data_IF_639050831920
#
_entry.id   IF_639050831920
#
_cell.length_a   1.000
_cell.length_b   1.000
_cell.length_c   1.000
_cell.angle_alpha   90.00
_cell.angle_beta   90.00
_cell.angle_gamma   90.00
#
_symmetry.space_group_name_H-M   'P 1'
#
loop_
_entity.id
_entity.type
_entity.pdbx_description
1 polymer ?
#
# COMPACT_ATOMS: atom_id res chain seq x y z
N UNK A 1 11.09 -13.38 -9.95
CA UNK A 1 10.21 -13.06 -8.76
C UNK A 1 9.50 -12.19 -9.37
N UNK A 2 8.32 -11.88 -8.57
CA UNK A 2 6.98 -11.49 -9.12
C UNK A 2 6.68 -9.87 -8.54
N UNK A 3 6.55 -8.98 -9.59
CA UNK A 3 6.54 -7.72 -9.50
C UNK A 3 5.37 -6.76 -8.75
N UNK A 4 4.81 -7.41 -9.32
CA UNK A 4 3.74 -6.63 -7.39
C UNK A 4 4.34 -6.88 -6.16
N UNK A 5 4.58 -8.18 -5.69
CA UNK A 5 5.12 -8.57 -4.73
C UNK A 5 6.71 -7.68 -4.21
N UNK A 6 7.19 -7.26 -5.12
CA UNK A 6 8.25 -6.41 -5.60
C UNK A 6 8.14 -4.68 -4.99
N UNK A 7 6.73 -4.58 -5.52
CA UNK A 7 5.74 -3.27 -5.46
C UNK A 7 5.67 -2.94 -3.92
N UNK A 8 5.23 -4.00 -3.51
CA UNK A 8 3.94 -4.24 -2.26
C UNK A 8 5.15 -3.66 -1.41
N UNK A 9 6.85 -4.58 -0.77
CA UNK A 9 7.24 -4.46 -0.32
C UNK A 9 8.04 -2.98 -0.39
N UNK A 10 8.49 -2.36 -1.32
CA UNK A 10 8.46 -0.91 -1.30
C UNK A 10 7.35 -0.30 -0.76
N UNK A 11 6.20 0.00 -0.61
CA UNK A 11 5.18 0.42 -0.50
C UNK A 11 5.33 0.44 0.46
N UNK A 12 5.38 -0.87 1.37
CA UNK A 12 5.41 -0.87 2.73
C UNK A 12 6.33 0.12 3.60
N UNK A 13 7.83 0.06 2.84
CA UNK A 13 8.84 0.34 3.27
C UNK A 13 9.13 1.78 2.96
N UNK A 14 7.50 2.56 2.21
CA UNK A 14 7.70 4.47 1.72
C UNK A 14 8.75 4.57 0.64
N UNK A 15 9.63 3.30 0.12
CA UNK A 15 10.67 3.58 -0.52
C UNK A 15 10.41 3.49 -2.12
N UNK A 16 9.10 3.96 -2.19
CA UNK A 16 8.39 4.08 -3.71
C UNK A 16 8.88 5.12 -4.57
N UNK A 17 9.42 5.94 -4.53
CA UNK A 17 10.37 7.07 -5.02
C UNK A 17 11.43 6.35 -5.40
N UNK A 18 11.91 5.32 -5.48
CA UNK A 18 13.12 4.70 -5.61
C UNK A 18 13.07 3.86 -6.95
N UNK A 19 11.47 3.64 -6.95
CA UNK A 19 11.35 3.25 -8.81
C UNK A 19 11.35 3.86 -9.66
N UNK A 20 12.19 3.86 -10.41
CA UNK A 20 12.29 4.54 -11.84
C UNK A 20 11.90 4.23 -13.02
N UNK A 21 10.69 5.44 -13.79
CA UNK A 21 10.62 4.31 -15.09
C UNK A 21 11.73 4.70 -16.48
N UNK A 22 12.35 3.92 -16.74
CA UNK A 22 13.33 3.93 -17.55
C UNK A 22 12.80 3.81 -19.24
N UNK A 23 12.22 4.38 -20.16
CA UNK A 23 11.59 4.08 -21.27
C UNK A 23 10.38 2.45 -21.08
N UNK A 24 10.71 1.46 -21.44
CA UNK A 24 10.27 0.20 -21.38
C UNK A 24 10.58 -0.21 -20.24
N UNK A 25 11.05 -0.29 -19.33
CA UNK A 25 11.29 -0.96 -18.22
C UNK A 25 11.26 0.23 -17.00
N UNK A 26 11.01 -0.27 -16.10
CA UNK A 26 10.36 0.05 -14.47
C UNK A 26 11.92 -0.75 -13.46
N UNK A 27 12.12 0.09 -13.16
CA UNK A 27 13.82 -0.23 -12.12
C UNK A 27 13.04 0.00 -10.41
N UNK A 28 13.32 -1.07 -10.03
CA UNK A 28 13.25 -0.72 -8.42
C UNK A 28 14.08 -0.70 -7.57
N UNK A 29 14.97 0.30 -7.57
CA UNK A 29 16.45 0.37 -6.86
C UNK A 29 17.23 0.02 -8.03
N UNK A 30 18.42 -0.39 -7.51
CA UNK A 30 19.71 -1.40 -8.33
C UNK A 30 19.41 -2.79 -8.47
N UNK A 31 18.10 -3.44 -7.45
CA UNK A 31 18.34 -4.98 -7.38
C UNK A 31 17.09 -5.44 -8.76
N UNK A 32 15.87 -5.20 -9.13
CA UNK A 32 15.15 -5.37 -10.05
C UNK A 32 14.80 -4.52 -11.13
N UNK A 33 14.85 -4.67 -12.43
CA UNK A 33 14.37 -4.93 -13.64
C UNK A 33 12.95 -5.48 -13.93
N UNK A 34 11.81 -4.96 -14.31
CA UNK A 34 10.84 -5.15 -15.05
C UNK A 34 10.28 -4.29 -16.10
N UNK A 35 9.57 -5.25 -16.98
CA UNK A 35 9.34 -4.55 -18.45
C UNK A 35 7.97 -3.48 -17.96
N UNK A 36 7.49 -2.29 -18.10
CA UNK A 36 6.84 -1.48 -17.68
C UNK A 36 4.96 -1.83 -18.69
N UNK A 37 5.32 -2.55 -19.61
CA UNK A 37 4.01 -3.27 -20.08
C UNK A 37 3.41 -4.93 -19.70
N UNK A 38 4.17 -5.28 -18.33
CA UNK A 38 4.25 -6.49 -18.11
C UNK A 38 2.70 -6.65 -17.69
N UNK A 39 2.09 -7.41 -17.92
CA UNK A 39 0.63 -7.56 -17.55
C UNK A 39 0.74 -8.07 -15.62
N UNK A 40 0.15 -7.31 -15.11
CA UNK A 40 -0.40 -7.30 -13.40
C UNK A 40 -1.40 -8.46 -13.53
N UNK A 41 -1.51 -9.52 -11.96
CA UNK A 41 -2.57 -9.58 -11.31
C UNK A 41 -3.58 -8.41 -11.07
N UNK A 42 -3.25 -7.35 -11.37
CA UNK A 42 -4.28 -6.00 -10.89
C UNK A 42 -4.83 -5.86 -11.76
N UNK A 43 -5.90 -6.09 -11.98
CA UNK A 43 -6.91 -6.27 -13.65
C UNK A 43 -8.32 -4.89 -13.03
N UNK A 44 -8.69 -4.51 -14.34
CA UNK A 44 -9.95 -3.21 -14.17
C UNK A 44 -10.63 -4.58 -14.04
N UNK A 45 -11.77 -4.08 -12.51
CA UNK A 45 -13.37 -4.64 -12.09
C UNK A 45 -14.61 -4.41 -13.60
N UNK A 46 -14.42 -3.01 -14.76
CA UNK A 46 -14.99 -3.08 -14.97
C UNK A 46 -15.09 -3.54 -16.92
N UNK A 47 -13.31 -4.13 -17.04
CA UNK A 47 -13.27 -4.58 -18.10
C UNK A 47 -12.53 -6.17 -17.75
N UNK A 48 -12.32 -6.26 -16.87
CA UNK A 48 -11.71 -7.46 -16.80
C UNK A 48 -10.18 -7.89 -17.24
N UNK A 49 -9.54 -6.30 -18.12
CA UNK A 49 -8.20 -6.29 -18.33
C UNK A 49 -7.02 -6.42 -17.66
N UNK A 50 -5.81 -7.13 -17.11
CA UNK A 50 -4.83 -6.89 -16.33
C UNK A 50 -4.25 -5.32 -17.08
N UNK A 51 -3.95 -4.67 -16.09
CA UNK A 51 -3.05 -3.37 -16.07
C UNK A 51 -1.38 -3.57 -16.18
N UNK A 52 -0.92 -2.93 -17.10
CA UNK A 52 0.35 -2.94 -16.78
C UNK A 52 1.30 -2.77 -15.75
N UNK A 53 2.50 -2.93 -15.78
CA UNK A 53 3.14 -2.59 -14.07
C UNK A 53 3.17 -1.23 -14.51
N UNK A 54 3.33 -0.43 -15.08
CA UNK A 54 3.71 0.84 -15.02
C UNK A 54 2.48 1.71 -14.34
N UNK A 55 1.75 1.47 -14.87
CA UNK A 55 0.00 1.58 -14.24
C UNK A 55 -0.07 1.53 -12.88
N UNK A 56 0.00 0.41 -12.27
CA UNK A 56 0.45 -0.11 -11.33
C UNK A 56 0.98 0.71 -9.83
N UNK A 57 2.36 0.51 -10.66
CA UNK A 57 3.32 1.53 -9.89
C UNK A 57 3.47 3.21 -10.33
N UNK A 58 2.47 3.64 -10.81
CA UNK A 58 2.16 4.77 -11.17
C UNK A 58 1.25 5.24 -10.22
N UNK A 59 0.32 4.63 -10.26
CA UNK A 59 -1.16 4.26 -9.02
C UNK A 59 -0.46 3.84 -7.45
N UNK A 60 0.64 3.84 -7.11
CA UNK A 60 1.48 3.23 -5.97
C UNK A 60 1.81 4.52 -5.60
N UNK A 61 2.76 5.29 -6.63
CA UNK A 61 3.43 6.78 -6.30
C UNK A 61 2.33 7.93 -6.06
N UNK A 62 1.14 8.17 -6.72
CA UNK A 62 0.43 8.89 -6.94
C UNK A 62 -0.67 8.53 -6.15
N UNK A 63 -0.94 8.20 -4.97
CA UNK A 63 -2.13 8.19 -4.27
C UNK A 63 -3.09 9.09 -3.40
N UNK A 64 -1.66 10.38 -3.30
CA UNK A 64 -2.00 11.39 -2.95
C UNK A 64 -2.08 12.37 -3.65
N UNK A 65 -2.31 12.16 -5.27
CA UNK A 65 -3.17 12.97 -6.02
C UNK A 65 -4.53 13.27 -6.41
N UNK A 66 -5.10 14.14 -6.71
CA UNK A 66 -6.66 13.97 -7.25
C UNK A 66 -7.03 13.22 -8.49
N UNK A 67 -8.11 13.05 -8.52
CA UNK A 67 -8.55 12.06 -9.47
C UNK A 67 -7.95 12.85 -11.49
N UNK A 68 -8.48 13.73 -11.01
CA UNK A 68 -8.37 14.19 -12.73
C UNK A 68 -6.82 14.63 -12.78
N UNK A 69 -6.27 15.19 -11.92
CA UNK A 69 -4.58 14.94 -11.97
C UNK A 69 -3.65 14.07 -12.12
N UNK A 70 -4.24 13.14 -11.80
CA UNK A 70 -3.89 11.68 -12.14
C UNK A 70 -3.55 11.35 -13.36
N UNK A 71 -5.02 11.84 -13.50
CA UNK A 71 -5.33 11.27 -15.28
C UNK A 71 -4.47 11.94 -16.29
N UNK A 72 -4.21 13.07 -15.78
CA UNK A 72 -3.66 13.97 -16.64
C UNK A 72 -2.13 13.75 -16.56
N UNK A 73 -1.25 13.38 -15.14
CA UNK A 73 0.03 12.79 -15.00
C UNK A 73 0.41 11.56 -16.36
N UNK A 74 -0.18 10.81 -15.92
CA UNK A 74 -0.57 9.16 -16.58
C UNK A 74 -0.74 9.25 -18.16
N UNK A 75 -1.60 10.65 -18.87
CA UNK A 75 -1.64 10.68 -20.30
C UNK A 75 -0.09 11.49 -20.26
N UNK A 76 0.38 12.49 -19.84
CA UNK A 76 1.98 12.76 -20.04
C UNK A 76 2.63 11.76 -20.51
N UNK A 77 2.68 10.93 -19.21
CA UNK A 77 3.73 9.71 -19.09
C UNK A 77 3.44 8.71 -20.25
N UNK A 78 2.56 8.67 -20.89
CA UNK A 78 1.90 7.48 -21.83
C UNK A 78 1.46 5.93 -21.32
N UNK A 79 1.23 6.38 -20.16
CA UNK A 79 0.41 5.44 -19.02
C UNK A 79 -1.05 5.02 -18.99
N UNK A 80 -1.27 4.08 -19.20
CA UNK A 80 -2.54 3.65 -18.87
C UNK A 80 -3.61 4.43 -18.14
N UNK A 81 -4.49 4.88 -18.03
CA UNK A 81 -5.19 5.51 -16.44
C UNK A 81 -5.66 4.54 -15.68
N UNK A 82 -5.87 4.55 -14.81
CA UNK A 82 -6.46 3.35 -13.85
C UNK A 82 -7.64 4.20 -13.70
N UNK A 83 -8.93 3.12 -13.68
CA UNK A 83 -9.96 3.90 -13.60
C UNK A 83 -10.16 4.45 -12.02
N UNK A 84 -11.19 5.37 -12.09
CA UNK A 84 -11.41 5.68 -10.43
C UNK A 84 -11.91 4.32 -9.38
N UNK A 85 -13.01 3.18 -9.92
CA UNK A 85 -13.37 2.54 -9.15
C UNK A 85 -12.22 1.43 -8.64
N UNK A 86 -11.63 1.36 -9.74
CA UNK A 86 -10.10 0.50 -9.25
C UNK A 86 -9.28 1.23 -8.58
N UNK A 87 -9.04 2.59 -8.84
CA UNK A 87 -7.90 3.27 -7.90
C UNK A 87 -8.58 3.53 -6.12
N UNK A 88 -9.87 3.20 -5.84
CA UNK A 88 -10.62 3.15 -4.55
C UNK A 88 -10.51 1.82 -4.21
N UNK A 89 -10.52 0.55 -4.60
CA UNK A 89 -10.64 -0.57 -4.44
C UNK A 89 -9.01 -1.21 -3.97
N UNK A 90 -7.91 -0.23 -4.69
CA UNK A 90 -6.37 -0.73 -3.70
C UNK A 90 -6.33 -0.30 -2.23
N UNK A 91 -7.30 0.38 -1.59
CA UNK A 91 -7.23 1.20 -0.39
C UNK A 91 -8.11 1.01 0.85
N UNK A 92 -9.18 0.03 -0.14
CA UNK A 92 -10.14 -0.60 1.03
C UNK A 92 -10.22 -1.55 1.85
N UNK A 93 -10.42 -0.52 3.06
CA UNK A 93 -10.33 -1.47 3.88
C UNK A 93 -11.32 -1.98 4.65
N UNK A 94 -11.45 -3.64 4.12
CA UNK A 94 -13.17 -4.12 4.80
C UNK A 94 -13.03 -4.75 5.43
N UNK A 95 -13.78 -3.96 5.91
CA UNK A 95 -14.30 -5.03 8.01
C UNK A 95 -14.49 -6.15 7.67
N UNK A 96 -15.37 -6.99 6.66
CA UNK A 96 -16.55 -8.19 6.39
C UNK A 96 -15.19 -8.92 5.69
N UNK A 97 -13.85 -9.68 6.28
CA UNK A 97 -13.45 -10.71 5.13
C UNK A 97 -14.06 -11.96 4.58
N UNK A 98 -15.46 -12.16 5.13
CA UNK A 98 -15.67 -13.21 4.55
C UNK A 98 -16.80 -12.88 3.29
N UNK A 99 -16.54 -12.07 3.39
CA UNK A 99 -17.36 -11.01 1.54
C UNK A 99 -16.25 -11.08 0.51
N UNK A 100 -15.06 -11.41 0.90
CA UNK A 100 -13.73 -11.26 0.06
C UNK A 100 -13.94 -12.74 -0.66
N UNK A 101 -14.07 -12.66 -2.35
CA UNK A 101 -13.82 -13.69 -2.93
C UNK A 101 -11.96 -14.47 -2.72
N UNK A 102 -12.15 -15.59 -3.04
CA UNK A 102 -10.64 -16.53 -2.59
C UNK A 102 -9.24 -15.42 -3.75
N UNK A 103 -10.27 -14.99 -5.06
CA UNK A 103 -9.30 -14.04 -5.99
C UNK A 103 -8.58 -13.01 -5.40
N UNK A 104 -9.83 -12.21 -4.68
CA UNK A 104 -9.47 -10.96 -3.81
C UNK A 104 -8.05 -10.99 -2.88
N UNK A 105 -8.13 -12.17 -2.02
CA UNK A 105 -7.00 -12.28 -1.14
C UNK A 105 -5.97 -12.04 -1.75
N UNK A 106 -5.43 -12.34 -2.87
CA UNK A 106 -4.44 -12.00 -3.17
C UNK A 106 -3.80 -10.87 -3.31
N UNK A 107 -4.99 -9.56 -3.34
CA UNK A 107 -4.54 -8.09 -2.84
C UNK A 107 -4.74 -7.54 -1.70
N UNK A 108 -4.75 -8.43 -0.49
CA UNK A 108 -4.80 -8.62 0.57
C UNK A 108 -2.98 -7.96 0.99
N UNK A 109 -3.35 -6.49 1.30
CA UNK A 109 -1.79 -6.35 2.01
C UNK A 109 -1.75 -6.61 3.20
N UNK A 110 -2.61 -6.12 4.22
CA UNK A 110 -2.67 -6.54 5.86
C UNK A 110 -4.06 -6.48 6.20
N UNK A 111 -4.30 -7.80 7.25
CA UNK A 111 -5.28 -8.17 8.06
C UNK A 111 -5.03 -7.44 9.34
N UNK A 112 -5.94 -6.40 9.70
CA UNK A 112 -6.26 -5.81 11.04
C UNK A 112 -7.47 -6.43 11.94
N UNK A 113 -7.22 -7.62 13.09
CA UNK A 113 -8.05 -8.13 13.55
C UNK A 113 -8.68 -7.06 14.66
N UNK A 114 -9.38 -6.22 14.70
CA UNK A 114 -10.03 -5.62 15.57
C UNK A 114 -10.75 -6.21 16.89
N UNK A 115 -9.70 -6.94 17.90
CA UNK A 115 -9.78 -7.64 19.04
C UNK A 115 -10.43 -6.72 19.97
N UNK A 116 -11.29 -6.74 20.65
CA UNK A 116 -11.37 -6.65 22.19
C UNK A 116 -9.91 -6.63 22.92
N UNK A 117 -9.58 -6.05 23.74
CA UNK A 117 -7.75 -5.46 23.92
C UNK A 117 -7.18 -6.87 24.58
N UNK A 118 -8.15 -7.83 24.77
CA UNK A 118 -7.17 -8.70 25.66
C UNK A 118 -7.04 -10.38 25.45
N UNK A 119 -6.21 -10.13 24.17
CA UNK A 119 -6.10 -11.54 23.63
C UNK A 119 -4.54 -12.26 23.13
N UNK A 120 -4.09 -11.23 22.95
CA UNK A 120 -2.55 -11.57 22.91
C UNK A 120 -1.88 -12.26 24.23
N UNK A 121 -2.44 -13.42 24.69
CA UNK A 121 -1.62 -14.03 25.34
C UNK A 121 -0.46 -14.90 24.86
N UNK A 122 0.35 -14.54 25.16
CA UNK A 122 2.03 -15.18 24.50
C UNK A 122 1.88 -16.04 25.13
N UNK A 123 2.01 -17.41 24.81
CA UNK A 123 2.12 -18.86 24.64
C UNK A 123 3.85 -19.08 24.06
N UNK A 124 4.82 -18.07 24.64
CA UNK A 124 6.17 -18.91 24.72
C UNK A 124 7.18 -18.19 25.64
N UNK A 125 7.88 -19.04 26.63
CA UNK A 125 8.78 -18.68 27.50
C UNK A 125 9.55 -17.77 27.06
N UNK A 126 10.15 -16.76 27.93
CA UNK A 126 11.46 -15.79 28.07
C UNK A 126 11.29 -14.50 27.29
N UNK A 127 11.16 -13.43 28.20
CA UNK A 127 11.26 -12.40 28.43
C UNK A 127 11.89 -11.49 26.97
N UNK A 128 10.40 -10.25 26.73
CA UNK A 128 10.57 -9.30 25.77
C UNK A 128 9.99 -7.88 27.22
N UNK A 129 11.40 -7.34 27.31
CA UNK A 129 10.64 -6.21 27.87
C UNK A 129 10.88 -5.08 26.12
N UNK A 130 9.80 -4.61 26.35
CA UNK A 130 10.00 -3.14 24.96
C UNK A 130 10.26 -2.13 26.14
N UNK A 131 11.16 -1.28 26.15
CA UNK A 131 11.71 -0.03 26.13
C UNK A 131 10.88 0.56 25.63
N UNK A 132 10.23 1.31 26.38
CA UNK A 132 8.99 2.46 26.18
C UNK A 132 9.71 3.45 26.29
N UNK A 133 10.45 4.32 26.15
CA UNK A 133 11.24 5.48 26.14
C UNK A 133 11.78 6.88 25.19
N UNK A 134 10.55 6.97 24.28
CA UNK A 134 11.37 7.78 23.19
C UNK A 134 10.28 8.22 22.64
N UNK A 135 8.80 8.34 22.96
CA UNK A 135 7.99 9.56 22.40
C UNK A 135 7.85 10.82 22.71
N UNK A 136 8.29 11.77 21.94
CA UNK A 136 8.61 13.09 22.69
C UNK A 136 6.98 13.78 23.16
N UNK A 137 6.69 14.00 24.57
CA UNK A 137 5.79 14.60 25.13
C UNK A 137 5.90 16.21 24.54
N UNK A 138 4.86 16.38 24.13
CA UNK A 138 4.73 18.36 24.13
C UNK A 138 4.04 18.44 25.64
N UNK A 139 4.89 19.64 25.90
CA UNK A 139 4.31 20.20 27.21
C UNK A 139 3.00 21.13 27.18
N UNK A 140 2.73 21.43 28.27
CA UNK A 140 1.13 22.26 29.06
C UNK A 140 0.75 21.94 29.50
N UNK A 141 0.29 21.77 30.60
CA UNK A 141 0.86 22.77 31.70
C UNK A 141 -0.54 23.41 32.36
N UNK A 142 -1.18 23.15 33.61
CA UNK A 142 -2.25 23.85 34.22
C UNK A 142 -2.79 23.11 35.54
N UNK A 143 -1.95 23.00 36.67
CA UNK A 143 -2.11 22.77 38.31
C UNK A 143 -3.57 23.86 38.35
N UNK A 144 -4.12 22.91 39.21
CA UNK A 144 -5.27 23.14 40.35
C UNK A 144 -6.51 21.84 40.98
N UNK A 145 -6.24 21.66 41.60
CA UNK A 145 -6.47 22.25 43.32
C UNK A 145 -7.50 22.10 44.47
N UNK A 146 -7.11 21.54 45.31
CA UNK A 146 -7.95 20.65 46.28
C UNK A 146 -9.59 21.73 46.54
N UNK A 147 -10.28 19.99 46.65
CA UNK A 147 -10.79 20.42 48.21
C UNK A 147 -11.63 18.76 48.14
#
# INVERSE_FOLDING_TARGET
MDPLAVLRDYAARGDLDKIIFNGDDVLFGDDYTFPANLPTAFASKQSGRPYPLSATVFLAQHNDLKHTEFLQAARLRRIPPVSLPDRKTIHEVRDKPASLKPDDWARVVAVFVLGKERQFKAANNSSFEPDVAAWPRRQGGGVLGAR
#
